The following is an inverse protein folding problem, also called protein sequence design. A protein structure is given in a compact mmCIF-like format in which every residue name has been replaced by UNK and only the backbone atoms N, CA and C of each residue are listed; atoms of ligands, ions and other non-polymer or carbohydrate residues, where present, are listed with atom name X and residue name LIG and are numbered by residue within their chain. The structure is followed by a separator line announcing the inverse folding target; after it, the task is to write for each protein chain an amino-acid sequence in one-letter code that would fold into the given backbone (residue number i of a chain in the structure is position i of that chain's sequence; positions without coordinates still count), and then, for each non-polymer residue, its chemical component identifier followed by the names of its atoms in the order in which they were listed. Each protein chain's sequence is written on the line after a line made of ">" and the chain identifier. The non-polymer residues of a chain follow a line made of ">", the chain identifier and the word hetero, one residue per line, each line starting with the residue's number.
data_IF_658622331390
#
_entry.id   IF_658622331390
#
_cell.length_a   1.000
_cell.length_b   1.000
_cell.length_c   1.000
_cell.angle_alpha   90.00
_cell.angle_beta   90.00
_cell.angle_gamma   90.00
#
_symmetry.space_group_name_H-M   'P 1'
#
loop_
_entity.id
_entity.type
_entity.pdbx_description
1 polymer ?
#
# COMPACT_ATOMS: atom_id res chain seq x y z
N UNK A 1 -6.24 11.23 7.10
CA UNK A 1 -5.19 10.56 7.35
C UNK A 1 -4.60 11.59 6.03
N UNK A 2 -3.17 11.27 6.05
CA UNK A 2 -2.22 11.80 5.01
C UNK A 2 -2.75 10.84 4.31
N UNK A 3 -2.68 11.79 2.54
CA UNK A 3 -3.06 10.95 1.29
C UNK A 3 -1.85 11.27 0.24
N UNK A 4 -1.11 9.84 -0.14
CA UNK A 4 -0.40 10.54 -1.33
C UNK A 4 -0.30 9.47 -1.97
N UNK A 5 0.59 9.66 -3.36
CA UNK A 5 0.75 9.25 -4.92
C UNK A 5 1.91 8.52 -4.90
N UNK A 6 1.77 6.93 -4.70
CA UNK A 6 2.68 5.69 -4.91
C UNK A 6 2.49 4.82 -6.48
N UNK A 7 3.27 4.73 -6.73
CA UNK A 7 3.24 3.96 -7.81
C UNK A 7 3.83 2.54 -7.70
N UNK A 8 3.32 1.05 -8.48
CA UNK A 8 3.80 -0.16 -8.14
C UNK A 8 5.63 -0.17 -9.06
N UNK A 9 6.22 -0.47 -8.72
CA UNK A 9 7.77 -0.59 -9.28
C UNK A 9 7.72 -0.96 -10.58
N UNK A 10 6.94 -2.31 -10.47
CA UNK A 10 7.26 -2.85 -11.91
C UNK A 10 6.13 -2.51 -13.19
N UNK A 11 5.37 -1.48 -12.86
CA UNK A 11 4.09 -0.84 -13.04
C UNK A 11 4.26 0.64 -13.01
N UNK A 12 5.23 1.46 -13.04
CA UNK A 12 5.26 2.72 -13.21
C UNK A 12 4.62 4.18 -13.62
N UNK A 13 3.76 3.14 -14.48
CA UNK A 13 2.78 4.14 -15.42
C UNK A 13 1.44 3.95 -14.65
N UNK A 14 1.36 3.23 -13.46
CA UNK A 14 0.28 3.25 -12.58
C UNK A 14 0.44 3.75 -11.35
N UNK A 15 -0.07 4.39 -11.11
CA UNK A 15 -0.33 5.90 -9.78
C UNK A 15 -1.43 5.44 -9.36
N UNK A 16 -1.40 5.32 -7.53
CA UNK A 16 -2.78 5.42 -6.97
C UNK A 16 -2.51 6.10 -5.84
N UNK A 17 -3.82 7.42 -5.74
CA UNK A 17 -4.04 7.84 -4.57
C UNK A 17 -4.13 6.59 -3.16
N UNK A 18 -3.35 6.68 -2.75
CA UNK A 18 -3.77 5.72 -1.40
C UNK A 18 -3.66 7.03 0.48
N UNK A 19 -4.35 6.38 0.90
CA UNK A 19 -3.94 6.69 2.70
C UNK A 19 -2.83 5.72 3.10
N UNK A 20 -2.19 6.17 3.62
CA UNK A 20 -1.38 5.73 4.47
C UNK A 20 -1.42 6.34 6.18
N UNK A 21 -1.16 5.54 6.84
CA UNK A 21 -0.90 5.14 8.08
C UNK A 21 0.14 4.77 9.02
N UNK A 22 1.00 4.81 9.59
CA UNK A 22 2.00 5.01 10.43
C UNK A 22 1.75 4.48 11.36
N UNK A 23 1.48 3.26 12.17
CA UNK A 23 1.30 2.62 13.25
C UNK A 23 2.59 2.75 14.10
N UNK A 24 2.75 3.93 14.96
CA UNK A 24 4.10 3.57 15.68
C UNK A 24 3.13 2.90 17.06
N UNK A 25 3.74 1.89 17.54
CA UNK A 25 3.58 1.52 18.84
C UNK A 25 4.28 2.18 19.80
N UNK A 26 3.74 2.96 20.63
CA UNK A 26 4.41 3.29 21.58
C UNK A 26 5.66 2.56 22.19
N UNK A 27 6.54 3.01 22.72
CA UNK A 27 8.29 2.59 23.22
C UNK A 27 8.64 1.16 23.31
N UNK A 28 8.47 0.44 22.15
CA UNK A 28 9.30 -0.45 21.75
C UNK A 28 9.95 -0.46 20.71
N UNK A 29 10.64 -1.42 20.70
CA UNK A 29 11.51 -1.52 19.48
C UNK A 29 11.48 -1.98 18.62
N UNK A 30 10.20 -2.01 18.01
CA UNK A 30 9.72 -2.73 16.58
C UNK A 30 9.55 -1.71 15.72
N UNK A 31 10.19 -1.57 14.47
CA UNK A 31 9.43 -0.92 13.23
C UNK A 31 8.20 -0.69 13.08
N UNK A 32 7.69 0.57 12.95
CA UNK A 32 6.61 1.25 12.62
C UNK A 32 5.90 0.64 11.62
N UNK A 33 4.38 -0.11 11.69
CA UNK A 33 3.52 -0.77 10.62
C UNK A 33 3.26 0.43 9.90
N UNK A 34 3.84 0.40 8.53
CA UNK A 34 2.56 0.78 7.54
C UNK A 34 1.69 0.45 6.80
N UNK A 35 0.60 1.33 6.95
CA UNK A 35 -0.84 0.67 6.14
C UNK A 35 -0.76 1.53 4.72
N UNK A 36 -1.05 0.83 3.76
CA UNK A 36 -1.75 1.94 2.58
C UNK A 36 -3.44 1.14 2.13
N UNK A 37 -4.04 2.53 2.44
CA UNK A 37 -5.18 2.06 1.31
C UNK A 37 -5.51 2.60 0.45
N UNK A 38 -6.16 1.75 -0.33
CA UNK A 38 -6.16 2.07 -1.75
C UNK A 38 -7.54 1.78 -2.08
N UNK A 39 -9.07 2.95 -2.42
CA UNK A 39 -9.88 3.24 -2.53
C UNK A 39 -10.09 2.48 -4.02
N UNK A 40 -10.77 1.81 -4.63
CA UNK A 40 -11.36 1.37 -6.16
C UNK A 40 -11.72 2.07 -6.61
N UNK A 41 -12.19 2.69 -6.35
CA UNK A 41 -13.48 3.88 -7.42
C UNK A 41 -12.30 4.94 -7.90
N UNK A 42 -12.01 4.69 -8.61
CA UNK A 42 -11.54 5.80 -10.33
C UNK A 42 -9.94 5.69 -10.41
N UNK A 43 -9.55 4.53 -10.06
CA UNK A 43 -8.03 4.03 -9.47
C UNK A 43 -7.88 3.22 -10.76
N UNK A 44 -6.75 2.42 -11.16
CA UNK A 44 -6.89 1.14 -12.02
C UNK A 44 -6.14 0.20 -11.42
N UNK A 45 -7.08 -0.14 -10.53
CA UNK A 45 -7.23 -1.25 -9.85
C UNK A 45 -6.78 -2.71 -10.05
N UNK A 46 -7.22 -3.00 -11.77
CA UNK A 46 -6.81 -3.93 -12.28
C UNK A 46 -5.27 -4.33 -12.20
N UNK A 47 -4.26 -3.39 -11.73
CA UNK A 47 -3.13 -3.62 -11.30
C UNK A 47 -3.02 -4.87 -9.99
N UNK A 48 -4.03 -4.52 -8.90
CA UNK A 48 -3.81 -6.07 -8.10
C UNK A 48 -4.94 -6.70 -8.36
N UNK A 49 -5.33 -7.00 -9.80
CA UNK A 49 -6.52 -7.99 -9.47
C UNK A 49 -5.41 -9.64 -9.76
N UNK A 50 -4.24 -9.91 -10.21
CA UNK A 50 -3.61 -11.18 -9.63
C UNK A 50 -3.44 -11.64 -8.58
N UNK A 51 -3.68 -10.40 -7.24
CA UNK A 51 -2.72 -10.35 -6.25
C UNK A 51 -3.84 -11.06 -5.38
N UNK A 52 -3.37 -12.01 -4.44
CA UNK A 52 -3.74 -12.83 -3.60
C UNK A 52 -3.26 -12.22 -2.10
N UNK A 53 -4.17 -12.43 -0.92
CA UNK A 53 -3.87 -11.76 0.35
C UNK A 53 -2.67 -12.81 1.25
N UNK A 54 -1.72 -11.79 1.27
CA UNK A 54 -0.39 -12.63 1.22
C UNK A 54 0.73 -12.08 0.57
N UNK A 55 0.26 -11.48 -0.59
CA UNK A 55 1.37 -11.29 -1.89
C UNK A 55 1.71 -10.14 -1.93
N UNK A 56 2.97 -10.05 -1.65
CA UNK A 56 3.71 -8.54 -1.70
C UNK A 56 3.65 -7.68 -3.13
N UNK A 57 3.63 -6.58 -3.20
CA UNK A 57 4.03 -5.22 -4.22
C UNK A 57 4.96 -4.52 -3.81
N UNK A 58 5.52 -4.47 -4.44
CA UNK A 58 6.75 -2.89 -4.50
C UNK A 58 6.09 -2.04 -4.87
N UNK A 59 5.58 -0.41 -3.48
CA UNK A 59 5.16 0.41 -3.88
C UNK A 59 6.24 1.41 -3.80
N UNK A 60 6.56 2.61 -4.45
CA UNK A 60 7.36 3.64 -4.53
C UNK A 60 6.76 4.81 -4.00
N UNK A 61 7.22 5.19 -3.28
CA UNK A 61 6.53 6.88 -2.76
C UNK A 61 6.68 7.90 -3.41
N UNK A 62 6.66 9.09 -3.17
CA UNK A 62 6.88 10.46 -4.10
C UNK A 62 7.96 10.86 -3.54
N UNK A 63 8.57 10.14 -2.63
CA UNK A 63 10.06 11.10 -2.03
C UNK A 63 11.27 9.56 -3.02
N UNK A 64 10.74 9.09 -3.44
CA UNK A 64 11.63 7.69 -4.20
C UNK A 64 11.67 6.82 -3.51
N UNK A 65 10.73 6.40 -2.32
CA UNK A 65 11.43 5.13 -1.99
C UNK A 65 9.98 4.37 -1.95
N UNK A 66 11.03 3.24 -2.31
CA UNK A 66 10.36 1.63 -2.56
C UNK A 66 10.59 1.12 -1.08
N UNK A 67 9.22 0.36 -1.02
CA UNK A 67 8.86 -0.57 -0.10
C UNK A 67 8.08 -1.71 -0.26
N UNK A 68 8.37 -2.75 0.20
CA UNK A 68 7.49 -4.24 0.20
C UNK A 68 6.55 -4.07 0.87
N UNK A 69 4.96 -4.02 0.23
CA UNK A 69 3.87 -4.20 1.61
C UNK A 69 2.70 -5.32 0.56
N UNK A 70 2.80 -6.29 1.63
CA UNK A 70 1.52 -7.23 1.23
C UNK A 70 0.36 -6.94 1.27
N UNK A 71 -0.42 -7.09 0.57
CA UNK A 71 -2.10 -7.47 0.37
C UNK A 71 -2.32 -8.31 1.51
N UNK A 72 -3.13 -6.99 2.32
CA UNK A 72 -3.68 -8.13 3.99
C UNK A 72 -5.09 -8.09 3.97
N UNK A 73 -5.87 -7.28 3.36
CA UNK A 73 -6.90 -7.20 3.30
C UNK A 73 -7.62 -6.73 1.33
N UNK A 74 -8.14 -7.31 1.37
CA UNK A 74 -9.53 -6.71 -0.19
C UNK A 74 -10.67 -6.77 0.06
N UNK A 75 -11.34 -5.33 -0.14
CA UNK A 75 -12.90 -5.10 0.37
C UNK A 75 -13.67 -4.70 -1.06
N UNK A 76 -15.00 -4.69 -0.59
CA UNK A 76 -15.46 -4.14 -2.30
C UNK A 76 -15.38 -3.07 -2.66
N UNK A 77 -14.83 -2.02 -1.78
CA UNK A 77 -14.29 -0.96 -2.05
C UNK A 77 -12.81 -0.58 -1.92
N UNK A 78 -11.87 -1.32 -1.15
CA UNK A 78 -10.60 -0.80 -0.75
C UNK A 78 -10.31 -2.03 -0.92
N UNK A 79 -8.09 -1.92 -1.44
CA UNK A 79 -7.11 -2.78 -1.13
C UNK A 79 -6.28 -2.23 0.72
N UNK A 80 -5.66 -3.03 1.18
CA UNK A 80 -5.29 -2.56 2.35
C UNK A 80 -3.86 -3.59 2.49
N UNK A 81 -2.54 -2.75 2.26
CA UNK A 81 -1.59 -3.36 2.16
C UNK A 81 -0.74 -3.21 3.70
N UNK A 82 -0.02 -3.86 3.42
CA UNK A 82 0.82 -3.47 4.93
C UNK A 82 2.41 -3.77 4.80
N UNK A 83 3.36 -2.82 5.57
CA UNK A 83 4.76 -3.06 5.69
C UNK A 83 4.91 -4.73 6.90
N UNK A 84 3.95 -5.45 6.96
CA UNK A 84 4.19 -6.36 7.87
C UNK A 84 3.01 -7.19 7.37
N UNK A 85 2.81 -8.70 6.68
CA UNK A 85 2.06 -9.74 6.66
C UNK A 85 1.65 -9.75 7.99
#
# INVERSE_FOLDING_TARGET
>A
MPSGQFYILDKPELSFSCHYHLDTVADRAFESRMLLEIQKDNQPVEAFAPLSIGQDVVFVSPSGEAKNLYLISETDTHFIFSSRA
#
